data_IF_986763892712
#
_entry.id   IF_986763892712
#
_cell.length_a   1.000
_cell.length_b   1.000
_cell.length_c   1.000
_cell.angle_alpha   90.00
_cell.angle_beta   90.00
_cell.angle_gamma   90.00
#
_symmetry.space_group_name_H-M   'P 1'
#
loop_
_entity.id
_entity.type
_entity.pdbx_description
1 polymer ?
#
# COMPACT_ATOMS: atom_id res chain seq x y z
N UNK A 1 -32.87 -25.51 -59.90
CA UNK A 1 -32.81 -24.68 -61.45
C UNK A 1 -33.23 -23.20 -60.46
N UNK A 2 -32.43 -22.51 -61.30
CA UNK A 2 -32.12 -20.90 -61.02
C UNK A 2 -33.47 -20.25 -61.36
N UNK A 3 -33.51 -19.05 -60.34
CA UNK A 3 -34.00 -17.61 -61.22
C UNK A 3 -33.72 -16.42 -60.21
N UNK A 4 -32.97 -16.14 -60.95
CA UNK A 4 -32.72 -14.38 -60.52
C UNK A 4 -33.20 -13.67 -60.67
N UNK A 5 -33.51 -12.48 -59.85
CA UNK A 5 -33.94 -11.60 -60.45
C UNK A 5 -33.46 -10.41 -59.26
N UNK A 6 -32.62 -9.30 -60.24
CA UNK A 6 -32.10 -8.14 -59.50
C UNK A 6 -33.08 -7.31 -60.24
N UNK A 7 -32.87 -6.26 -58.85
CA UNK A 7 -32.93 -4.75 -59.15
C UNK A 7 -33.09 -3.80 -57.81
N UNK A 8 -32.45 -2.64 -57.32
CA UNK A 8 -31.51 -1.60 -58.17
C UNK A 8 -31.05 -0.69 -56.77
N UNK A 9 -30.10 -0.11 -57.16
CA UNK A 9 -29.29 0.81 -56.53
C UNK A 9 -30.09 2.32 -56.75
N UNK A 10 -30.09 2.84 -55.10
CA UNK A 10 -30.19 4.49 -55.46
C UNK A 10 -29.20 4.77 -54.67
N UNK A 11 -28.23 5.66 -54.72
CA UNK A 11 -27.10 6.16 -54.58
C UNK A 11 -27.62 7.45 -53.89
N UNK A 12 -26.63 8.18 -52.94
CA UNK A 12 -25.58 9.41 -52.79
C UNK A 12 -26.80 10.23 -51.91
N UNK A 13 -26.53 10.50 -50.83
CA UNK A 13 -26.47 12.04 -50.13
C UNK A 13 -24.80 12.24 -49.16
N UNK A 14 -23.81 12.94 -50.17
CA UNK A 14 -22.78 13.27 -48.95
C UNK A 14 -23.20 14.36 -48.26
N UNK A 15 -22.83 14.17 -47.07
CA UNK A 15 -22.52 15.68 -45.67
C UNK A 15 -21.03 14.83 -45.57
N UNK A 16 -20.07 16.25 -46.03
CA UNK A 16 -18.78 16.77 -45.30
C UNK A 16 -18.80 17.97 -44.50
N UNK A 17 -18.69 17.53 -43.41
CA UNK A 17 -17.38 18.63 -42.18
C UNK A 17 -17.99 19.09 -41.39
N UNK A 18 -17.58 18.87 -40.31
CA UNK A 18 -16.84 20.26 -39.24
C UNK A 18 -15.98 19.31 -38.52
N UNK A 19 -14.94 19.65 -38.84
CA UNK A 19 -13.38 19.02 -37.88
C UNK A 19 -13.15 20.32 -37.36
N UNK A 20 -12.92 20.81 -36.11
CA UNK A 20 -12.40 21.49 -35.47
C UNK A 20 -12.15 21.77 -33.88
N UNK A 21 -11.33 21.91 -33.44
CA UNK A 21 -10.81 22.39 -31.99
C UNK A 21 -11.41 21.05 -30.70
N UNK A 22 -10.17 20.15 -30.77
CA UNK A 22 -9.23 20.79 -29.34
C UNK A 22 -9.25 21.14 -28.29
N UNK A 23 -8.76 20.11 -27.54
CA UNK A 23 -7.92 20.34 -26.07
C UNK A 23 -9.06 20.28 -24.82
N UNK A 24 -9.21 19.33 -24.22
CA UNK A 24 -9.29 19.22 -22.80
C UNK A 24 -9.40 18.13 -22.11
N UNK A 25 -8.01 17.35 -22.24
CA UNK A 25 -7.82 15.94 -21.06
C UNK A 25 -7.89 16.97 -19.73
N UNK A 26 -8.60 16.20 -19.12
CA UNK A 26 -9.06 16.48 -17.34
C UNK A 26 -7.26 15.42 -17.04
N UNK A 27 -6.51 16.22 -16.42
CA UNK A 27 -5.68 15.65 -15.82
C UNK A 27 -5.74 14.57 -15.61
N UNK A 28 -5.22 12.92 -15.29
CA UNK A 28 -5.12 12.08 -14.08
C UNK A 28 -4.37 12.21 -13.29
N UNK A 29 -5.29 12.77 -12.14
CA UNK A 29 -4.59 12.54 -10.75
C UNK A 29 -4.41 11.09 -10.04
N UNK A 30 -3.48 10.61 -10.75
CA UNK A 30 -3.06 9.46 -10.16
C UNK A 30 -2.17 9.70 -8.83
N UNK A 31 -2.36 8.81 -7.70
CA UNK A 31 -1.75 9.03 -6.75
C UNK A 31 -0.40 9.70 -6.83
N UNK A 32 -0.35 10.48 -6.93
CA UNK A 32 1.33 11.36 -7.05
C UNK A 32 1.42 11.87 -5.70
N UNK A 33 3.13 11.12 -5.52
CA UNK A 33 3.70 11.68 -4.23
C UNK A 33 3.74 13.31 -4.11
N UNK A 34 3.30 13.91 -3.12
CA UNK A 34 3.21 15.65 -2.95
C UNK A 34 4.79 15.85 -3.43
N UNK A 35 4.41 17.40 -4.18
CA UNK A 35 5.60 17.85 -4.63
C UNK A 35 6.15 18.43 -3.61
N UNK A 36 7.47 18.51 -3.22
CA UNK A 36 8.30 19.04 -1.97
C UNK A 36 8.91 20.22 -3.04
N UNK A 37 9.10 21.63 -1.88
CA UNK A 37 9.79 22.73 -3.42
C UNK A 37 11.44 22.64 -2.79
N UNK A 38 11.54 22.61 -4.31
CA UNK A 38 12.97 22.81 -4.46
C UNK A 38 13.29 23.64 -3.48
N UNK A 39 14.71 23.39 -2.94
CA UNK A 39 15.88 24.04 -2.83
C UNK A 39 17.20 23.79 -3.33
N UNK A 40 17.89 24.96 -3.89
CA UNK A 40 19.24 24.59 -5.19
C UNK A 40 20.27 24.14 -4.33
N UNK A 41 20.89 23.22 -4.99
CA UNK A 41 22.46 22.97 -5.26
C UNK A 41 23.80 23.37 -4.37
N UNK A 42 24.56 22.53 -3.61
CA UNK A 42 26.07 22.67 -4.28
C UNK A 42 26.69 21.68 -3.68
N UNK A 43 27.23 20.96 -4.62
CA UNK A 43 28.30 20.04 -4.88
C UNK A 43 29.58 20.10 -4.37
N UNK A 44 30.21 18.63 -3.91
CA UNK A 44 31.41 18.70 -3.62
C UNK A 44 31.47 16.95 -3.55
N UNK A 45 32.13 16.68 -4.71
CA UNK A 45 32.77 14.89 -4.54
C UNK A 45 34.14 15.21 -3.66
N UNK A 46 34.43 14.34 -3.23
CA UNK A 46 35.32 13.88 -3.05
C UNK A 46 36.11 11.84 -2.51
N UNK A 47 36.71 11.57 -2.91
CA UNK A 47 36.90 10.01 -3.23
C UNK A 47 36.90 8.93 -1.87
N UNK A 48 36.72 8.10 -1.24
CA UNK A 48 37.57 7.10 -0.25
C UNK A 48 38.81 7.08 -1.20
N UNK A 49 39.96 6.55 0.17
CA UNK A 49 40.20 5.01 -0.32
C UNK A 49 40.57 4.65 1.28
N UNK A 50 40.46 3.44 1.31
CA UNK A 50 40.81 2.35 2.26
C UNK A 50 42.00 2.07 2.70
N UNK A 51 42.39 1.85 3.76
CA UNK A 51 43.40 1.39 4.98
C UNK A 51 43.51 1.34 6.42
N UNK A 52 42.79 0.33 7.26
CA UNK A 52 43.51 -0.70 8.09
C UNK A 52 44.29 -0.28 9.27
N UNK A 53 44.13 -1.01 9.88
CA UNK A 53 44.81 -1.53 11.39
C UNK A 53 45.05 -0.50 12.56
N UNK A 54 44.52 -1.45 13.70
CA UNK A 54 44.89 -1.38 15.05
C UNK A 54 46.23 -0.72 15.57
N UNK A 55 45.77 -0.75 16.86
CA UNK A 55 46.82 -1.06 17.81
C UNK A 55 46.26 -1.03 19.48
N UNK A 56 46.26 -1.69 19.88
CA UNK A 56 46.10 -2.00 21.39
C UNK A 56 46.14 -1.03 22.20
N UNK A 57 46.32 -0.70 23.77
CA UNK A 57 47.08 -0.45 25.14
C UNK A 57 47.12 1.34 25.37
N UNK A 58 47.00 1.22 26.85
CA UNK A 58 46.53 0.22 27.82
C UNK A 58 46.55 1.91 29.31
N UNK A 59 46.64 1.15 30.32
CA UNK A 59 47.20 2.35 31.33
C UNK A 59 45.61 2.73 31.83
N UNK A 60 44.61 2.80 32.85
CA UNK A 60 45.16 2.21 34.43
C UNK A 60 44.92 3.42 35.39
N UNK A 61 45.07 2.98 36.64
CA UNK A 61 43.97 3.86 37.91
C UNK A 61 43.46 4.63 38.37
N UNK A 62 42.81 4.68 38.95
CA UNK A 62 42.82 5.17 40.67
C UNK A 62 42.15 6.25 40.82
N UNK A 63 41.68 6.54 41.90
CA UNK A 63 40.98 6.02 43.07
C UNK A 63 40.02 6.94 43.53
N UNK A 64 38.82 6.50 44.45
CA UNK A 64 38.30 7.33 46.06
C UNK A 64 37.63 8.52 45.88
N UNK A 65 36.77 8.26 46.53
CA UNK A 65 35.93 8.80 47.66
C UNK A 65 35.25 10.10 47.36
N UNK A 66 34.14 10.42 48.09
CA UNK A 66 33.58 10.19 49.27
C UNK A 66 32.26 11.19 49.33
N UNK A 67 31.02 10.18 49.94
CA UNK A 67 30.02 10.77 51.08
C UNK A 67 29.38 12.07 50.51
N UNK A 68 28.08 12.49 50.36
CA UNK A 68 27.14 13.26 51.31
C UNK A 68 25.98 12.91 51.03
N UNK A 69 24.82 12.75 52.05
CA UNK A 69 23.54 12.35 52.19
C UNK A 69 23.16 14.11 52.93
N UNK A 70 22.15 14.09 51.56
CA UNK A 70 21.43 15.34 51.77
C UNK A 70 20.22 15.21 51.47
N UNK A 71 18.98 15.13 52.21
CA UNK A 71 17.80 15.45 52.25
C UNK A 71 17.29 16.37 51.56
N UNK A 72 16.90 16.48 50.66
CA UNK A 72 16.04 17.74 49.85
C UNK A 72 14.55 17.24 49.26
N UNK A 73 13.91 18.27 49.44
CA UNK A 73 12.39 17.74 49.10
C UNK A 73 11.86 17.37 47.73
N UNK A 74 10.97 16.43 47.46
CA UNK A 74 10.18 15.99 46.65
C UNK A 74 9.45 17.26 46.06
N UNK A 75 9.97 18.10 45.24
CA UNK A 75 9.23 18.91 44.04
C UNK A 75 8.66 18.23 42.81
N UNK A 76 7.04 18.28 42.86
CA UNK A 76 6.48 17.72 41.60
C UNK A 76 7.39 18.26 40.42
N UNK A 77 7.72 17.60 39.36
CA UNK A 77 8.19 18.48 37.93
C UNK A 77 6.56 18.68 37.38
N UNK A 78 6.69 20.57 37.67
CA UNK A 78 5.46 20.81 36.75
C UNK A 78 5.37 20.60 35.60
N UNK A 79 4.57 19.97 35.05
CA UNK A 79 4.38 19.65 33.54
C UNK A 79 3.85 21.23 33.07
N UNK A 80 4.92 21.57 32.27
CA UNK A 80 4.45 22.29 31.25
C UNK A 80 3.33 22.10 30.37
N UNK A 81 2.43 22.25 29.83
CA UNK A 81 1.56 21.87 28.62
C UNK A 81 2.33 22.02 27.61
N UNK A 82 2.34 20.37 26.71
CA UNK A 82 2.72 20.20 25.66
C UNK A 82 2.10 21.40 24.62
N UNK A 83 1.74 22.44 24.20
CA UNK A 83 0.91 22.68 23.31
C UNK A 83 1.20 22.57 22.16
N UNK A 84 0.30 21.64 21.88
CA UNK A 84 0.54 20.91 19.75
C UNK A 84 0.28 22.08 19.15
N UNK A 85 1.04 22.47 18.25
CA UNK A 85 0.67 23.44 17.04
C UNK A 85 -1.01 23.41 16.39
N UNK A 86 -1.61 24.40 15.53
CA UNK A 86 -2.95 24.38 15.83
C UNK A 86 -2.22 23.98 14.20
N UNK A 87 -2.10 22.72 13.95
CA UNK A 87 -3.31 22.37 12.60
C UNK A 87 -4.34 21.86 12.87
N UNK A 88 -5.42 21.93 11.85
CA UNK A 88 -6.76 21.48 12.42
C UNK A 88 -7.24 19.98 13.14
N UNK A 89 -7.92 20.25 14.05
CA UNK A 89 -8.08 19.06 15.35
C UNK A 89 -7.63 17.67 14.91
N UNK A 90 -6.54 17.16 15.88
CA UNK A 90 -5.89 15.83 15.32
C UNK A 90 -6.92 14.78 14.98
N UNK A 91 -8.52 14.99 15.34
CA UNK A 91 -9.20 14.32 14.64
C UNK A 91 -9.79 14.24 13.74
N UNK A 92 -9.70 15.59 12.81
CA UNK A 92 -9.82 16.30 11.68
C UNK A 92 -9.32 15.61 10.56
N UNK A 93 -7.57 15.36 10.82
CA UNK A 93 -6.61 14.77 10.46
C UNK A 93 -6.74 13.56 10.33
N UNK A 94 -6.94 12.86 11.64
CA UNK A 94 -7.45 11.80 11.64
C UNK A 94 -8.30 11.00 10.28
N UNK A 95 -9.45 11.62 10.32
CA UNK A 95 -10.03 11.44 9.96
C UNK A 95 -10.02 11.59 8.28
N UNK A 96 -8.98 12.46 7.79
CA UNK A 96 -8.86 12.42 6.37
C UNK A 96 -7.70 11.46 6.38
N UNK A 97 -6.94 11.27 6.88
CA UNK A 97 -6.08 10.10 6.76
C UNK A 97 -7.00 8.57 6.43
N UNK A 98 -8.04 7.82 7.12
CA UNK A 98 -8.59 7.57 7.03
C UNK A 98 -9.64 7.51 5.69
N UNK A 99 -9.47 8.42 5.25
CA UNK A 99 -10.52 8.53 3.91
C UNK A 99 -9.64 8.29 2.65
N UNK A 100 -8.22 8.87 2.96
CA UNK A 100 -7.64 8.52 1.95
C UNK A 100 -6.79 6.95 1.94
N UNK A 101 -7.01 6.68 3.29
CA UNK A 101 -6.56 5.32 2.99
C UNK A 101 -7.95 4.45 2.61
N UNK A 102 -9.18 5.04 2.88
CA UNK A 102 -10.14 3.50 2.46
C UNK A 102 -9.99 4.24 0.58
N UNK A 103 -9.98 5.11 0.36
CA UNK A 103 -9.34 5.66 -0.79
C UNK A 103 -8.93 4.57 -1.82
N UNK A 104 -7.25 4.75 -0.97
CA UNK A 104 -6.32 4.00 -2.06
C UNK A 104 -6.26 2.12 -1.99
N UNK A 105 -6.98 1.71 -0.70
CA UNK A 105 -7.35 0.34 -0.22
C UNK A 105 -8.71 -0.07 -1.21
N UNK A 106 -9.70 0.40 -1.91
CA UNK A 106 -10.26 0.39 -2.70
C UNK A 106 -9.68 0.46 -4.23
N UNK A 107 -9.00 1.42 -4.58
CA UNK A 107 -8.27 1.67 -5.77
C UNK A 107 -7.36 0.41 -5.78
N UNK A 108 -6.09 0.00 -4.75
CA UNK A 108 -5.32 -1.25 -5.14
C UNK A 108 -6.26 -2.13 -5.16
N UNK A 109 -7.65 -2.74 -4.46
CA UNK A 109 -8.27 -3.82 -4.93
C UNK A 109 -8.59 -4.14 -5.88
N UNK A 110 -8.98 -2.87 -6.51
CA UNK A 110 -9.68 -2.91 -7.66
C UNK A 110 -8.91 -2.78 -8.80
N UNK A 111 -7.72 -2.64 -8.50
CA UNK A 111 -6.14 -2.27 -9.87
C UNK A 111 -5.72 -3.57 -9.79
N UNK A 112 -5.55 -4.22 -8.64
CA UNK A 112 -5.27 -6.05 -8.80
C UNK A 112 -6.22 -6.78 -8.99
N UNK A 113 -7.39 -6.92 -8.96
CA UNK A 113 -8.48 -7.69 -9.68
C UNK A 113 -7.91 -6.91 -10.84
N UNK A 114 -7.95 -5.83 -11.39
CA UNK A 114 -7.70 -5.92 -13.10
C UNK A 114 -6.42 -6.76 -13.52
N UNK A 115 -4.76 -6.33 -12.58
CA UNK A 115 -3.80 -6.96 -12.77
C UNK A 115 -4.10 -8.50 -12.94
N UNK A 116 -4.83 -8.79 -12.31
CA UNK A 116 -5.11 -10.41 -12.46
C UNK A 116 -5.54 -11.07 -13.37
N UNK A 117 -6.85 -10.58 -13.79
CA UNK A 117 -6.85 -10.59 -15.47
C UNK A 117 -6.18 -10.39 -16.21
N UNK A 118 -5.25 -9.32 -16.02
CA UNK A 118 -4.29 -9.30 -17.27
C UNK A 118 -3.41 -10.36 -17.12
N UNK A 119 -2.22 -10.71 -15.99
CA UNK A 119 -1.90 -12.18 -15.79
C UNK A 119 -2.95 -13.31 -16.38
N UNK A 120 -3.91 -14.01 -15.89
CA UNK A 120 -4.29 -14.84 -16.92
C UNK A 120 -4.54 -14.75 -18.27
N UNK A 121 -4.33 -13.34 -18.71
CA UNK A 121 -3.89 -13.35 -19.93
C UNK A 121 -2.73 -13.58 -20.59
N UNK A 122 -2.14 -13.18 -20.11
CA UNK A 122 -0.99 -13.59 -20.74
C UNK A 122 -0.13 -15.13 -20.30
N UNK A 123 -0.95 -16.06 -19.78
CA UNK A 123 -0.58 -17.37 -19.51
C UNK A 123 0.16 -17.42 -17.96
N UNK A 124 0.01 -16.15 -17.19
CA UNK A 124 0.95 -16.37 -16.08
C UNK A 124 -0.09 -16.43 -14.65
N UNK A 125 -0.86 -17.89 -14.81
CA UNK A 125 -2.02 -18.45 -13.70
C UNK A 125 -1.26 -18.04 -12.23
N UNK A 126 -0.15 -18.68 -11.78
CA UNK A 126 0.56 -18.28 -10.58
C UNK A 126 0.55 -16.98 -10.16
N UNK A 127 0.78 -16.01 -10.92
CA UNK A 127 0.86 -14.54 -10.52
C UNK A 127 -0.48 -14.09 -10.84
N UNK A 128 -1.33 -14.33 -11.31
CA UNK A 128 -2.89 -13.80 -11.54
C UNK A 128 -3.78 -14.30 -10.13
N UNK A 129 -2.95 -15.35 -9.59
CA UNK A 129 -3.42 -16.21 -7.97
C UNK A 129 -3.40 -15.15 -6.94
N UNK A 130 -1.52 -14.29 -7.09
CA UNK A 130 -1.26 -13.75 -6.04
C UNK A 130 -2.06 -12.24 -5.67
N UNK A 131 -2.48 -12.12 -7.47
CA UNK A 131 -3.41 -10.57 -7.41
C UNK A 131 -4.64 -10.85 -7.28
N UNK A 132 -5.26 -12.24 -7.31
CA UNK A 132 -6.74 -12.30 -6.91
C UNK A 132 -6.70 -12.13 -5.11
N UNK A 133 -5.55 -12.50 -4.70
CA UNK A 133 -5.24 -12.68 -2.95
C UNK A 133 -4.96 -11.13 -2.24
N UNK A 134 -4.11 -10.32 -2.93
CA UNK A 134 -3.97 -9.38 -2.84
C UNK A 134 -5.31 -8.03 -3.06
N UNK A 135 -5.96 -8.29 -4.22
CA UNK A 135 -7.08 -7.69 -4.32
C UNK A 135 -8.37 -7.98 -3.15
N UNK A 136 -8.07 -9.59 -2.41
CA UNK A 136 -9.41 -9.62 -1.71
C UNK A 136 -8.88 -8.81 -0.59
N UNK A 137 -7.59 -8.94 0.26
CA UNK A 137 -6.72 -8.38 1.45
C UNK A 137 -7.30 -7.33 1.65
N UNK A 138 -7.01 -6.39 -0.13
CA UNK A 138 -7.15 -4.89 -0.24
C UNK A 138 -8.81 -4.38 -0.23
N UNK A 139 -9.56 -5.14 -0.13
CA UNK A 139 -10.80 -5.16 -0.08
C UNK A 139 -11.68 -5.38 1.41
N UNK A 140 -10.54 -5.95 2.25
CA UNK A 140 -10.78 -6.10 3.63
C UNK A 140 -10.47 -5.06 4.38
N UNK A 141 -9.09 -4.67 4.22
CA UNK A 141 -8.35 -2.97 4.67
C UNK A 141 -9.42 -1.74 4.09
N UNK A 142 -9.93 -1.86 3.05
CA UNK A 142 -10.98 -0.98 2.60
C UNK A 142 -12.42 -0.89 3.49
N UNK A 143 -12.82 -2.00 3.72
CA UNK A 143 -13.93 -2.56 4.73
C UNK A 143 -13.86 -1.62 5.87
N UNK A 144 -12.42 -2.49 6.80
CA UNK A 144 -12.48 -2.13 7.89
C UNK A 144 -11.85 -0.48 8.60
N UNK A 145 -11.38 0.34 7.52
CA UNK A 145 -11.13 1.07 7.33
C UNK A 145 -12.70 2.20 7.03
N UNK A 146 -12.91 1.96 6.39
CA UNK A 146 -14.97 2.13 6.16
C UNK A 146 -15.49 2.21 7.67
N UNK A 147 -15.55 0.70 8.46
CA UNK A 147 -16.50 0.90 9.52
C UNK A 147 -15.98 1.97 10.43
N UNK A 148 -14.49 1.92 10.21
CA UNK A 148 -14.01 3.01 11.39
C UNK A 148 -14.51 4.46 11.24
N UNK A 149 -14.70 4.68 9.99
CA UNK A 149 -14.76 5.95 9.17
C UNK A 149 -16.43 6.29 9.76
N UNK A 150 -17.45 5.16 9.49
CA UNK A 150 -18.77 4.85 9.65
C UNK A 150 -19.18 5.81 11.68
N UNK A 151 -18.43 4.35 12.28
CA UNK A 151 -18.11 4.82 13.78
C UNK A 151 -18.23 6.29 13.98
N UNK A 152 -17.10 7.14 13.56
CA UNK A 152 -17.17 8.08 13.83
C UNK A 152 -17.90 9.12 13.23
N UNK A 153 -19.00 8.77 12.64
CA UNK A 153 -20.33 9.44 12.08
C UNK A 153 -19.86 10.10 10.33
N UNK A 154 -18.76 9.34 9.61
CA UNK A 154 -18.28 10.37 8.68
C UNK A 154 -18.90 9.64 7.94
N UNK A 155 -19.14 10.23 5.82
CA UNK A 155 -19.16 9.61 4.88
C UNK A 155 -18.13 9.23 4.02
N UNK A 156 -18.21 8.66 3.38
CA UNK A 156 -16.87 8.56 2.00
C UNK A 156 -17.61 8.59 0.98
N UNK A 157 -17.77 10.42 0.48
CA UNK A 157 -17.87 10.74 -1.04
C UNK A 157 -17.25 9.98 -2.10
N UNK A 158 -18.77 9.40 -2.74
CA UNK A 158 -18.27 9.09 -4.15
C UNK A 158 -17.32 9.15 -5.17
N UNK A 159 -16.18 8.30 -4.86
CA UNK A 159 -14.85 8.58 -6.09
C UNK A 159 -14.85 7.31 -7.16
N UNK A 160 -14.42 7.59 -7.92
CA UNK A 160 -13.80 6.63 -9.40
C UNK A 160 -12.74 5.84 -9.12
N UNK A 161 -12.20 4.75 -8.34
CA UNK A 161 -10.75 4.31 -8.74
C UNK A 161 -10.26 4.74 -10.33
N UNK A 162 -8.77 4.72 -10.00
CA UNK A 162 -7.99 5.25 -11.43
C UNK A 162 -7.04 4.55 -11.35
N UNK A 163 -6.80 3.84 -12.58
CA UNK A 163 -5.55 3.32 -12.50
C UNK A 163 -5.28 2.95 -14.12
N UNK A 164 -3.79 2.28 -14.51
CA UNK A 164 -3.44 1.46 -15.50
C UNK A 164 -3.20 0.43 -15.50
N UNK A 165 -3.70 -0.76 -16.54
CA UNK A 165 -3.27 -1.92 -16.61
C UNK A 165 -2.07 -2.12 -17.71
N UNK A 166 -1.06 -2.35 -17.43
CA UNK A 166 -0.03 -2.62 -18.69
C UNK A 166 0.35 -4.26 -18.39
N UNK A 167 1.67 -4.70 -19.00
CA UNK A 167 2.09 -6.19 -18.68
C UNK A 167 2.31 -6.16 -17.59
N UNK A 168 1.98 -7.42 -17.33
CA UNK A 168 2.11 -8.64 -16.06
C UNK A 168 3.14 -7.74 -15.53
N UNK A 169 4.77 -7.91 -16.05
CA UNK A 169 6.27 -7.69 -15.47
C UNK A 169 5.69 -6.20 -14.95
N UNK A 170 5.04 -4.79 -15.74
CA UNK A 170 5.00 -3.57 -15.37
C UNK A 170 4.10 -3.53 -14.19
N UNK A 171 2.71 -3.90 -14.11
CA UNK A 171 1.86 -4.41 -13.27
C UNK A 171 2.36 -5.28 -11.58
N UNK A 172 3.05 -6.27 -12.03
CA UNK A 172 4.49 -6.36 -10.32
C UNK A 172 5.07 -5.17 -10.24
N UNK A 173 6.24 -4.68 -11.04
CA UNK A 173 6.73 -3.37 -10.82
C UNK A 173 5.55 -2.14 -9.76
N UNK A 174 5.05 -1.86 -10.71
CA UNK A 174 3.90 -0.91 -10.21
C UNK A 174 3.19 -1.33 -8.38
N UNK A 175 2.87 -2.77 -8.02
CA UNK A 175 2.26 -3.35 -7.02
C UNK A 175 3.19 -3.25 -6.36
N UNK A 176 4.78 -3.45 -6.43
CA UNK A 176 6.07 -3.57 -5.32
C UNK A 176 6.38 -2.03 -5.23
N UNK A 177 6.44 -1.09 -5.54
CA UNK A 177 6.18 0.22 -5.49
C UNK A 177 4.91 1.16 -4.83
N UNK A 178 3.71 0.85 -4.92
CA UNK A 178 2.73 0.92 -4.02
C UNK A 178 2.67 0.29 -2.86
N UNK A 179 3.21 -0.82 -2.28
CA UNK A 179 2.94 -1.56 -1.68
C UNK A 179 4.51 -1.25 -0.54
N UNK A 180 5.16 -0.95 -1.03
CA UNK A 180 6.78 0.09 -0.12
C UNK A 180 6.31 1.40 0.35
N UNK A 181 5.49 2.12 -0.90
CA UNK A 181 5.16 3.36 -0.33
C UNK A 181 4.20 3.08 1.24
N UNK A 182 2.97 2.13 0.85
CA UNK A 182 2.26 2.09 2.07
C UNK A 182 2.73 1.92 3.22
N UNK A 183 3.79 0.66 2.84
CA UNK A 183 3.82 0.07 4.43
C UNK A 183 5.39 0.94 5.08
N UNK A 184 6.68 1.87 4.29
CA UNK A 184 7.20 2.50 4.37
C UNK A 184 7.33 3.99 4.78
N UNK A 185 6.06 4.41 3.97
CA UNK A 185 5.70 6.16 4.08
C UNK A 185 4.15 6.22 5.18
N UNK A 186 3.29 5.45 4.14
CA UNK A 186 2.08 5.95 4.25
C UNK A 186 1.55 5.68 5.52
N UNK A 187 1.61 4.50 5.91
CA UNK A 187 0.77 3.66 7.25
C UNK A 187 1.50 3.97 8.07
N UNK A 188 3.17 4.08 8.02
CA UNK A 188 3.75 4.98 9.79
C UNK A 188 2.91 6.36 9.63
N UNK A 189 2.55 7.25 8.45
CA UNK A 189 2.50 8.26 9.34
C UNK A 189 1.00 8.42 9.18
N UNK A 190 0.32 7.40 9.14
CA UNK A 190 -1.20 7.81 9.67
C UNK A 190 -1.26 6.69 10.79
N UNK A 191 -0.74 6.02 11.13
CA UNK A 191 -0.43 5.30 12.41
C UNK A 191 0.16 6.53 13.71
N UNK A 192 0.76 7.25 13.53
CA UNK A 192 1.03 8.51 14.06
C UNK A 192 -0.05 9.34 14.38
N UNK A 193 -0.40 9.77 13.37
CA UNK A 193 -1.53 10.70 13.48
C UNK A 193 -2.84 9.92 14.31
N UNK A 194 -3.25 8.94 14.09
CA UNK A 194 -4.11 8.29 14.51
C UNK A 194 -4.17 8.29 16.36
N UNK A 195 -2.65 7.93 16.37
CA UNK A 195 -2.18 7.50 17.86
C UNK A 195 -1.98 8.84 18.40
N UNK A 196 -2.15 10.37 17.50
CA UNK A 196 -2.07 11.91 18.21
C UNK A 196 -3.58 11.92 18.80
N UNK A 197 -4.52 11.28 17.71
CA UNK A 197 -5.67 11.50 18.23
C UNK A 197 -6.66 10.68 19.02
N UNK A 198 -5.60 10.07 20.09
CA UNK A 198 -6.00 8.75 20.28
C UNK A 198 -7.31 7.89 19.96
N UNK A 199 -7.34 7.63 18.88
CA UNK A 199 -8.42 6.73 17.75
C UNK A 199 -7.88 5.34 17.97
N UNK A 200 -8.03 4.50 18.96
CA UNK A 200 -7.98 2.97 18.90
C UNK A 200 -8.48 2.29 17.64
N UNK A 201 -9.35 2.41 17.23
CA UNK A 201 -10.16 2.21 15.88
C UNK A 201 -9.31 2.33 14.78
N UNK A 202 -9.21 3.50 14.54
CA UNK A 202 -7.80 4.09 13.37
C UNK A 202 -6.72 3.00 13.75
N UNK A 203 -6.06 3.13 14.70
CA UNK A 203 -4.70 2.59 15.17
C UNK A 203 -4.97 0.75 14.53
N UNK A 204 -5.75 0.07 15.65
CA UNK A 204 -6.38 -1.07 15.14
C UNK A 204 -6.00 -1.29 13.71
N UNK A 205 -6.97 -0.98 12.85
CA UNK A 205 -7.29 -0.85 11.32
C UNK A 205 -6.08 -0.80 10.50
N UNK A 206 -5.46 0.35 10.69
CA UNK A 206 -4.35 1.11 9.73
C UNK A 206 -3.30 -0.31 10.35
N UNK A 207 -3.23 -0.81 11.63
CA UNK A 207 -2.22 -1.36 11.75
C UNK A 207 -2.19 -3.07 11.15
N UNK A 208 -3.47 -3.31 10.90
CA UNK A 208 -4.24 -4.79 10.08
C UNK A 208 -3.68 -4.60 9.08
N UNK A 209 -3.63 -3.24 8.21
CA UNK A 209 -3.28 -3.37 6.34
C UNK A 209 -1.69 -2.82 6.74
N UNK A 210 -1.02 -1.74 7.18
CA UNK A 210 0.50 -1.99 7.85
C UNK A 210 0.97 -3.52 7.74
N UNK A 211 0.86 -4.21 8.41
CA UNK A 211 1.62 -5.58 8.65
C UNK A 211 1.48 -6.36 7.54
N UNK A 212 0.04 -6.11 6.77
CA UNK A 212 -0.29 -7.45 5.72
C UNK A 212 0.80 -6.82 4.34
N UNK A 213 0.67 -5.39 4.52
CA UNK A 213 1.48 -4.72 3.15
C UNK A 213 3.14 -4.79 3.29
N UNK A 214 3.99 -5.07 4.65
CA UNK A 214 4.66 -5.53 4.62
C UNK A 214 5.37 -6.66 4.11
N UNK A 215 4.48 -8.17 3.94
CA UNK A 215 4.14 -9.08 3.78
C UNK A 215 3.92 -9.35 1.92
N UNK A 216 3.25 -8.20 1.12
CA UNK A 216 2.58 -7.94 0.26
C UNK A 216 3.71 -7.97 -0.88
N UNK A 217 4.62 -6.99 -0.90
CA UNK A 217 6.01 -6.19 -1.33
C UNK A 217 6.77 -7.35 -1.66
N UNK A 218 7.01 -8.02 -0.60
CA UNK A 218 8.06 -9.41 -1.09
C UNK A 218 7.24 -10.47 -1.72
N UNK A 219 6.24 -10.80 -1.52
CA UNK A 219 5.11 -11.74 -2.70
C UNK A 219 5.45 -11.33 -4.00
N UNK A 220 5.05 -10.16 -4.01
CA UNK A 220 5.18 -9.58 -5.11
C UNK A 220 6.39 -9.52 -6.33
N UNK A 221 7.62 -9.33 -5.11
CA UNK A 221 9.08 -8.89 -5.30
C UNK A 221 9.50 -10.76 -6.09
N UNK A 222 9.08 -11.59 -5.47
CA UNK A 222 8.99 -13.15 -5.18
C UNK A 222 8.62 -13.50 -7.03
N UNK A 223 7.18 -13.03 -7.24
CA UNK A 223 6.70 -12.96 -8.63
C UNK A 223 7.24 -12.38 -9.63
N UNK A 224 7.89 -11.15 -9.29
CA UNK A 224 8.66 -10.47 -10.77
C UNK A 224 9.61 -11.34 -10.80
N UNK A 225 10.52 -11.89 -9.76
CA UNK A 225 11.64 -12.67 -9.73
C UNK A 225 11.57 -13.81 -10.90
N UNK A 226 10.57 -14.86 -10.34
CA UNK A 226 9.99 -15.98 -11.13
C UNK A 226 9.87 -15.80 -12.48
N UNK A 227 8.74 -14.49 -12.80
CA UNK A 227 8.80 -14.21 -13.84
C UNK A 227 9.73 -14.20 -15.07
N UNK A 228 10.81 -13.51 -14.19
CA UNK A 228 12.09 -13.23 -15.28
C UNK A 228 12.82 -14.56 -15.67
N UNK A 229 12.80 -15.50 -14.21
CA UNK A 229 13.16 -16.80 -14.30
C UNK A 229 12.40 -17.88 -15.23
N UNK A 230 11.38 -17.76 -15.81
CA UNK A 230 10.51 -18.60 -16.37
C UNK A 230 10.63 -19.41 -15.21
N UNK A 231 10.09 -19.34 -14.42
CA UNK A 231 9.78 -20.03 -12.75
C UNK A 231 8.41 -19.95 -12.65
N UNK A 232 7.58 -19.51 -12.76
CA UNK A 232 6.51 -19.12 -12.63
C UNK A 232 5.74 -19.84 -11.94
N UNK A 233 5.75 -21.19 -12.61
CA UNK A 233 5.22 -22.39 -12.15
C UNK A 233 5.41 -22.62 -10.95
N UNK A 234 6.36 -22.07 -10.29
CA UNK A 234 7.40 -22.74 -8.96
C UNK A 234 6.63 -21.90 -7.70
N UNK A 235 5.75 -20.88 -8.26
CA UNK A 235 4.79 -19.90 -7.01
C UNK A 235 3.87 -21.07 -6.60
N UNK A 236 3.27 -20.54 -5.35
CA UNK A 236 2.04 -21.05 -4.78
C UNK A 236 0.76 -21.23 -6.06
N UNK A 237 -0.16 -22.63 -5.89
CA UNK A 237 -1.01 -22.73 -6.33
C UNK A 237 -2.04 -22.16 -5.64
N UNK A 238 -2.34 -21.80 -4.65
CA UNK A 238 -2.82 -21.28 -3.40
C UNK A 238 -2.36 -20.26 -2.33
N UNK A 239 -3.39 -19.39 -1.97
CA UNK A 239 -3.48 -18.07 -0.86
C UNK A 239 -4.58 -18.37 0.18
N UNK A 240 -4.10 -17.99 1.37
CA UNK A 240 -5.22 -18.12 2.27
C UNK A 240 -5.44 -16.59 3.02
N UNK A 241 -6.10 -15.82 2.49
CA UNK A 241 -6.31 -14.57 3.30
C UNK A 241 -6.89 -14.40 4.80
N UNK A 242 -6.98 -13.92 5.69
CA UNK A 242 -7.56 -13.54 6.81
C UNK A 242 -8.46 -12.52 6.73
N UNK A 243 -9.95 -13.57 7.03
CA UNK A 243 -10.77 -12.28 7.20
C UNK A 243 -11.22 -11.05 7.59
N UNK A 244 -10.25 -10.70 8.61
CA UNK A 244 -10.36 -9.74 9.62
C UNK A 244 -9.03 -8.82 9.50
N UNK A 245 -8.18 -8.98 8.91
CA UNK A 245 -6.74 -8.18 8.56
C UNK A 245 -6.62 -8.03 7.27
N UNK A 246 -6.79 -9.14 6.41
CA UNK A 246 -6.28 -9.05 4.71
C UNK A 246 -4.99 -10.01 4.95
N UNK A 247 -4.52 -10.37 6.53
CA UNK A 247 -3.23 -10.85 5.96
C UNK A 247 -3.21 -12.18 5.04
N UNK A 248 -2.23 -12.30 4.03
CA UNK A 248 -1.74 -13.56 3.18
C UNK A 248 -0.96 -14.22 3.15
N UNK A 249 -1.30 -15.75 3.84
CA UNK A 249 -0.62 -16.53 3.62
C UNK A 249 -0.28 -17.41 2.04
N UNK A 250 0.98 -17.91 1.87
CA UNK A 250 1.04 -18.83 0.98
C UNK A 250 0.90 -20.18 1.46
N UNK A 251 -0.49 -21.37 0.26
CA UNK A 251 -0.22 -22.24 0.27
C UNK A 251 -0.64 -23.24 1.83
N UNK A 252 -0.37 -22.84 3.31
CA UNK A 252 -0.50 -23.24 4.13
C UNK A 252 -0.94 -22.03 5.51
N UNK A 253 -1.75 -22.42 6.45
CA UNK A 253 -1.48 -21.02 7.01
C UNK A 253 -1.30 -21.62 8.46
N UNK A 254 -1.08 -20.96 9.86
CA UNK A 254 -0.82 -21.19 10.82
C UNK A 254 -2.56 -21.64 11.46
N UNK A 255 -2.72 -22.19 12.47
CA UNK A 255 -4.14 -22.22 13.07
C UNK A 255 -4.79 -21.03 13.71
N UNK A 256 -3.75 -19.99 14.04
CA UNK A 256 -4.82 -18.22 13.93
C UNK A 256 -3.92 -17.38 13.66
N UNK A 257 -4.24 -16.65 12.84
CA UNK A 257 -3.32 -15.16 12.32
C UNK A 257 -2.52 -14.64 12.70
N UNK A 258 -1.35 -14.60 12.23
CA UNK A 258 -0.25 -14.13 13.34
C UNK A 258 -0.50 -12.14 13.31
N UNK A 259 -1.56 -11.88 12.99
CA UNK A 259 -1.98 -10.45 13.04
C UNK A 259 -2.90 -9.96 13.60
N UNK A 260 -3.97 -10.96 13.31
CA UNK A 260 -5.43 -10.94 14.17
C UNK A 260 -5.82 -12.21 15.68
N UNK A 261 -5.16 -13.07 15.44
CA UNK A 261 -5.76 -13.86 16.29
C UNK A 261 -6.93 -14.82 15.85
N UNK A 262 -6.85 -14.45 14.73
CA UNK A 262 -8.19 -15.30 13.63
C UNK A 262 -8.01 -16.76 13.23
N UNK A 263 -9.01 -17.27 13.58
CA UNK A 263 -9.13 -18.97 13.75
C UNK A 263 -8.65 -19.56 11.96
N UNK A 264 -8.20 -20.11 11.54
CA UNK A 264 -7.84 -20.40 10.55
C UNK A 264 -9.25 -21.07 9.47
N UNK A 265 -10.17 -21.42 10.24
CA UNK A 265 -11.27 -22.02 9.63
C UNK A 265 -11.98 -20.77 9.19
N UNK A 266 -11.55 -19.65 9.83
CA UNK A 266 -12.65 -18.29 8.52
C UNK A 266 -11.61 -18.19 7.56
N UNK A 267 -10.31 -18.50 7.33
CA UNK A 267 -9.55 -18.00 6.01
C UNK A 267 -10.23 -18.20 4.59
N UNK A 268 -10.63 -16.94 3.99
CA UNK A 268 -10.42 -17.48 2.40
C UNK A 268 -9.28 -17.58 1.40
N UNK A 269 -10.17 -19.01 1.04
CA UNK A 269 -8.74 -19.62 0.04
C UNK A 269 -8.78 -19.19 -1.19
N UNK A 270 -8.35 -18.91 -1.69
CA UNK A 270 -7.82 -18.46 -3.23
C UNK A 270 -6.97 -19.52 -3.51
N UNK A 271 -7.39 -20.28 -5.04
CA UNK A 271 -6.77 -21.33 -5.38
C UNK A 271 -6.87 -21.26 -6.90
N UNK A 272 -5.76 -21.70 -7.73
CA UNK A 272 -6.44 -22.01 -9.16
C UNK A 272 -7.25 -23.34 -9.39
N UNK A 273 -8.38 -23.22 -10.36
CA UNK A 273 -9.25 -24.28 -10.59
C UNK A 273 -7.92 -25.37 -11.22
N UNK A 274 -8.71 -26.67 -10.47
CA UNK A 274 -7.55 -27.93 -10.67
C UNK A 274 -7.92 -28.69 -12.13
#
# INVERSE_FOLDING_TARGET
MKKTLALALVALASIALLDACSKNTPAADSMQKPKTPATSQTSAQQAVPAANENNDKDDDESEEGESNRGTAAVTAPTTAPITAPPLGDGKTLNNQNMLDAVRGEFTASAKYAAYAKKAEAEGYHEIALLFKAASRAELIHANNHTAVLEEAGQRIPPFTPSFTVKSTKENLDDAIASEGYESTTMYPEFLKNANAAGNQLSLMSLNYAYKTEKKHKPLYEKALLALQNNTVKTLPKSYLICQTCGNTYESTSPKRCGISMTSADKFITISGRV
#
